data_IF_477820687333
#
_entry.id   IF_477820687333
#
_cell.length_a   1.000
_cell.length_b   1.000
_cell.length_c   1.000
_cell.angle_alpha   90.00
_cell.angle_beta   90.00
_cell.angle_gamma   90.00
#
_symmetry.space_group_name_H-M   'P 1'
#
loop_
_entity.id
_entity.type
_entity.pdbx_description
1 polymer ?
#
# COMPACT_ATOMS: atom_id res chain seq x y z
N UNK A 1 -2.29 -28.97 -10.16
CA UNK A 1 -3.42 -28.19 -10.23
C UNK A 1 -3.57 -27.11 -9.29
N UNK A 2 -3.52 -26.13 -9.25
CA UNK A 2 -3.99 -25.23 -8.66
C UNK A 2 -4.20 -23.71 -9.36
N UNK A 3 -5.35 -23.11 -8.13
CA UNK A 3 -5.80 -21.63 -8.78
C UNK A 3 -4.80 -20.45 -8.27
N UNK A 4 -4.51 -19.65 -9.17
CA UNK A 4 -3.07 -18.57 -9.16
C UNK A 4 -4.14 -17.55 -9.25
N UNK A 5 -3.87 -16.56 -9.00
CA UNK A 5 -4.21 -15.06 -9.29
C UNK A 5 -3.10 -14.39 -9.45
N UNK A 6 -2.81 -13.69 -10.80
CA UNK A 6 -1.69 -12.84 -10.65
C UNK A 6 -2.35 -11.16 -11.04
N UNK A 7 -1.84 -10.05 -10.17
CA UNK A 7 -1.64 -9.04 -10.64
C UNK A 7 -0.86 -8.45 -11.40
N UNK A 8 -0.63 -7.65 -12.66
CA UNK A 8 -0.11 -6.62 -13.26
C UNK A 8 -0.35 -4.89 -12.88
N UNK A 9 0.30 -4.57 -12.52
CA UNK A 9 0.43 -3.37 -12.45
C UNK A 9 0.40 -2.18 -14.08
N UNK A 10 0.30 -1.11 -13.91
CA UNK A 10 0.01 0.11 -15.19
C UNK A 10 1.40 -0.31 -16.34
N UNK A 11 2.17 0.17 -15.20
CA UNK A 11 3.77 -0.33 -16.60
C UNK A 11 3.59 -1.29 -16.35
N UNK A 12 3.51 -2.54 -16.10
CA UNK A 12 3.53 -3.70 -16.83
C UNK A 12 2.91 -4.14 -18.17
N UNK A 13 1.20 -2.79 -17.93
CA UNK A 13 0.74 -2.72 -18.89
C UNK A 13 0.80 -1.80 -19.78
N UNK A 14 1.90 -1.33 -19.95
CA UNK A 14 1.95 0.43 -20.87
C UNK A 14 1.92 0.55 -22.16
N UNK A 15 2.78 -0.77 -22.61
CA UNK A 15 2.51 -0.74 -24.20
C UNK A 15 1.86 -2.46 -24.28
N UNK A 16 1.29 -2.26 -26.00
CA UNK A 16 0.96 -3.62 -26.70
C UNK A 16 1.93 -5.14 -26.93
N UNK A 17 3.49 -4.59 -26.33
CA UNK A 17 4.20 -4.72 -26.61
C UNK A 17 4.67 -5.94 -25.26
N UNK A 18 4.69 -5.05 -24.00
CA UNK A 18 4.24 -5.60 -22.59
C UNK A 18 3.24 -6.00 -22.33
N UNK A 19 2.04 -6.07 -23.18
CA UNK A 19 0.73 -7.14 -22.73
C UNK A 19 0.67 -8.24 -23.21
N UNK A 20 1.55 -8.28 -24.52
CA UNK A 20 2.06 -9.48 -25.38
C UNK A 20 3.04 -10.51 -24.37
N UNK A 21 3.53 -10.02 -23.68
CA UNK A 21 4.84 -10.46 -22.83
C UNK A 21 4.35 -11.04 -21.29
N UNK A 22 2.91 -10.93 -21.07
CA UNK A 22 2.07 -10.86 -19.84
C UNK A 22 1.45 -12.41 -20.57
N UNK A 23 0.48 -11.90 -21.62
CA UNK A 23 -0.27 -13.21 -22.21
C UNK A 23 0.48 -14.29 -22.12
N UNK A 24 2.01 -14.01 -23.18
CA UNK A 24 3.07 -15.05 -23.23
C UNK A 24 3.08 -15.64 -21.30
N UNK A 25 3.23 -15.02 -20.44
CA UNK A 25 3.78 -15.58 -19.31
C UNK A 25 2.00 -16.18 -18.54
N UNK A 26 1.31 -15.77 -18.62
CA UNK A 26 -0.17 -16.20 -18.55
C UNK A 26 -0.68 -17.21 -18.96
N UNK A 27 -0.31 -17.40 -20.51
CA UNK A 27 -0.38 -18.55 -21.60
C UNK A 27 0.61 -19.87 -20.70
N UNK A 28 1.52 -19.67 -20.95
CA UNK A 28 2.60 -20.16 -19.95
C UNK A 28 2.12 -21.17 -18.48
N UNK A 29 1.84 -20.67 -17.44
CA UNK A 29 1.35 -20.98 -16.28
C UNK A 29 0.02 -21.40 -16.86
N UNK A 30 -0.80 -21.53 -17.52
CA UNK A 30 -2.19 -22.02 -17.85
C UNK A 30 -2.19 -23.05 -18.33
N UNK A 31 -1.03 -23.29 -19.41
CA UNK A 31 -0.27 -25.05 -20.15
C UNK A 31 0.16 -25.49 -19.19
N UNK A 32 0.63 -25.09 -18.09
CA UNK A 32 1.68 -26.07 -17.10
C UNK A 32 0.13 -26.71 -16.31
N UNK A 33 -1.15 -26.69 -16.40
CA UNK A 33 -2.06 -27.13 -15.73
C UNK A 33 -2.25 -26.16 -14.50
N UNK A 34 -2.38 -24.78 -14.33
CA UNK A 34 -3.11 -23.77 -13.20
C UNK A 34 -4.34 -23.43 -13.82
N UNK A 35 -4.95 -23.30 -12.93
CA UNK A 35 -6.39 -22.18 -13.27
C UNK A 35 -5.47 -20.60 -13.01
N UNK A 36 -5.92 -19.84 -14.36
CA UNK A 36 -5.57 -18.68 -14.26
C UNK A 36 -6.55 -17.56 -13.70
N UNK A 37 -6.12 -16.66 -12.81
CA UNK A 37 -7.28 -15.75 -13.03
C UNK A 37 -6.00 -14.45 -13.10
N UNK A 38 -6.11 -13.63 -13.75
CA UNK A 38 -5.70 -11.80 -13.66
C UNK A 38 -6.64 -10.50 -13.38
N UNK A 39 -5.59 -9.97 -12.31
CA UNK A 39 -6.54 -8.69 -12.43
C UNK A 39 -5.55 -7.58 -12.84
N UNK A 40 -5.61 -6.77 -14.55
CA UNK A 40 -4.86 -6.21 -14.59
C UNK A 40 -5.15 -4.63 -14.48
N UNK A 41 -4.28 -4.16 -14.12
CA UNK A 41 -4.55 -2.23 -14.09
C UNK A 41 -4.79 -1.37 -15.50
N UNK A 42 -5.09 -0.32 -15.47
CA UNK A 42 -4.83 0.21 -17.15
C UNK A 42 -3.37 0.73 -17.17
N UNK A 43 -3.81 0.80 -18.69
CA UNK A 43 -1.86 1.09 -19.29
C UNK A 43 -1.75 2.29 -18.28
N UNK A 44 -0.01 2.54 -18.17
CA UNK A 44 0.47 3.44 -17.73
C UNK A 44 -0.04 5.07 -18.54
N UNK A 45 -0.46 5.56 -17.08
CA UNK A 45 -0.71 7.36 -17.62
C UNK A 45 -2.37 7.52 -17.41
N UNK A 46 -2.72 5.97 -18.14
CA UNK A 46 -4.37 6.03 -18.80
C UNK A 46 -5.78 6.85 -17.39
N UNK A 47 -5.34 6.37 -16.46
CA UNK A 47 -6.06 6.92 -15.47
C UNK A 47 -6.08 8.10 -14.92
N UNK A 48 -4.31 8.97 -15.07
CA UNK A 48 -4.12 10.24 -14.86
C UNK A 48 -4.94 11.13 -16.09
N UNK A 49 -4.76 10.47 -17.39
CA UNK A 49 -5.32 10.85 -18.36
C UNK A 49 -6.35 11.46 -18.47
N UNK A 50 -7.29 10.47 -17.67
CA UNK A 50 -9.40 10.88 -17.98
C UNK A 50 -9.18 11.28 -16.78
N UNK A 51 -9.21 11.37 -15.55
CA UNK A 51 -8.93 12.20 -14.44
C UNK A 51 -8.83 13.59 -14.88
N UNK A 52 -7.72 13.74 -15.44
CA UNK A 52 -7.02 15.06 -15.79
C UNK A 52 -8.20 15.62 -17.13
N UNK A 53 -9.12 15.34 -17.88
CA UNK A 53 -10.30 15.90 -18.62
C UNK A 53 -11.21 15.62 -17.93
N UNK A 54 -11.80 15.25 -16.94
CA UNK A 54 -12.22 15.37 -16.14
C UNK A 54 -12.25 16.79 -15.18
N UNK A 55 -11.13 16.75 -14.57
CA UNK A 55 -10.86 18.43 -14.46
C UNK A 55 -10.41 19.52 -15.07
N UNK A 56 -10.56 19.35 -16.57
CA UNK A 56 -10.64 20.50 -17.36
C UNK A 56 -12.03 21.06 -17.42
N UNK A 57 -12.61 20.04 -17.42
CA UNK A 57 -14.34 20.38 -17.39
C UNK A 57 -14.94 20.89 -16.64
N UNK A 58 -14.73 20.51 -15.04
CA UNK A 58 -14.71 20.69 -13.96
C UNK A 58 -14.26 21.26 -12.94
N UNK A 59 -13.49 22.11 -12.79
CA UNK A 59 -11.61 21.81 -11.62
C UNK A 59 -12.28 22.05 -10.14
N UNK A 60 -13.70 22.83 -10.14
CA UNK A 60 -13.74 22.88 -8.98
C UNK A 60 -14.99 22.06 -8.00
N UNK A 61 -14.94 21.08 -8.61
CA UNK A 61 -16.32 20.28 -8.60
C UNK A 61 -15.86 18.53 -7.59
N UNK A 62 -16.34 18.38 -6.72
CA UNK A 62 -15.94 17.50 -5.45
C UNK A 62 -17.10 17.17 -5.08
N UNK A 63 -18.44 17.13 -5.21
CA UNK A 63 -19.85 16.43 -4.79
C UNK A 63 -19.67 14.74 -5.12
N UNK A 64 -20.82 14.39 -4.53
CA UNK A 64 -21.06 13.07 -4.40
C UNK A 64 -21.60 12.64 -6.14
N UNK A 65 -22.67 13.45 -6.77
CA UNK A 65 -22.72 13.15 -7.96
C UNK A 65 -21.07 13.45 -9.03
N UNK A 66 -20.67 14.26 -9.01
CA UNK A 66 -19.47 14.41 -9.77
C UNK A 66 -18.62 13.49 -9.11
N UNK A 67 -18.27 12.74 -8.37
CA UNK A 67 -17.15 11.55 -7.99
C UNK A 67 -18.01 10.15 -8.40
N UNK A 68 -19.07 9.92 -8.81
CA UNK A 68 -19.64 9.09 -9.19
C UNK A 68 -19.38 9.18 -10.67
N UNK A 69 -18.88 10.31 -11.65
CA UNK A 69 -18.89 10.26 -12.94
C UNK A 69 -17.89 10.09 -13.17
N UNK A 70 -17.05 10.60 -12.07
CA UNK A 70 -15.24 10.06 -11.89
C UNK A 70 -14.75 8.28 -11.69
N UNK A 71 -16.01 7.64 -11.12
CA UNK A 71 -15.74 6.18 -10.96
C UNK A 71 -16.39 5.71 -12.28
N UNK A 72 -17.06 6.06 -13.34
CA UNK A 72 -17.69 6.23 -14.33
C UNK A 72 -16.17 5.77 -15.39
N UNK A 73 -15.74 7.21 -15.46
CA UNK A 73 -14.75 7.30 -16.60
C UNK A 73 -13.84 7.18 -16.00
N UNK A 74 -13.40 6.78 -14.96
CA UNK A 74 -11.77 6.31 -14.87
C UNK A 74 -11.75 4.64 -14.79
N UNK A 75 -12.69 3.89 -14.70
CA UNK A 75 -13.09 2.73 -14.50
C UNK A 75 -12.85 1.99 -16.04
N UNK A 76 -12.68 2.63 -17.43
CA UNK A 76 -13.13 2.80 -18.73
C UNK A 76 -11.32 2.25 -18.73
N UNK A 77 -10.46 2.22 -18.23
CA UNK A 77 -8.88 2.09 -18.49
C UNK A 77 -8.62 1.14 -18.13
N UNK A 78 -8.94 0.28 -17.34
CA UNK A 78 -9.10 -0.92 -16.70
C UNK A 78 -10.05 -2.13 -18.16
N UNK A 79 -10.74 -1.59 -18.41
CA UNK A 79 -12.24 -2.23 -19.11
C UNK A 79 -11.22 -2.73 -20.40
N UNK A 80 -10.10 -1.49 -20.88
CA UNK A 80 -9.67 -1.55 -22.27
C UNK A 80 -8.42 -2.34 -22.10
N UNK A 81 -7.61 -2.34 -20.97
CA UNK A 81 -6.38 -2.89 -20.89
C UNK A 81 -7.16 -4.64 -20.54
N UNK A 82 -7.81 -4.84 -19.64
CA UNK A 82 -8.40 -6.42 -19.71
C UNK A 82 -8.73 -6.97 -21.15
N UNK A 83 -10.02 -5.78 -21.77
CA UNK A 83 -9.71 -6.43 -23.09
C UNK A 83 -8.76 -6.64 -23.81
N UNK A 84 -7.09 -5.81 -24.10
CA UNK A 84 -6.79 -6.22 -24.97
C UNK A 84 -5.54 -7.21 -24.24
N UNK A 85 -5.87 -7.67 -23.46
CA UNK A 85 -5.05 -8.88 -22.36
C UNK A 85 -5.88 -10.21 -23.16
N UNK A 86 -7.05 -10.42 -23.04
CA UNK A 86 -7.76 -11.14 -23.63
C UNK A 86 -7.56 -11.69 -24.81
N UNK A 87 -7.84 -10.31 -25.91
CA UNK A 87 -7.13 -10.81 -27.10
C UNK A 87 -5.88 -11.10 -27.28
N UNK A 88 -4.78 -10.59 -26.84
CA UNK A 88 -3.30 -11.16 -26.46
C UNK A 88 -3.10 -12.80 -25.98
N UNK A 89 -4.04 -13.53 -25.25
CA UNK A 89 -4.69 -14.40 -24.78
C UNK A 89 -4.80 -15.28 -26.03
N UNK A 90 -5.97 -14.78 -26.63
CA UNK A 90 -6.57 -15.49 -27.62
C UNK A 90 -5.28 -15.56 -29.00
N UNK A 91 -4.97 -14.72 -29.40
CA UNK A 91 -3.17 -14.96 -30.35
C UNK A 91 -2.35 -16.03 -29.86
N UNK A 92 -2.31 -16.02 -28.69
CA UNK A 92 -1.11 -16.80 -28.09
C UNK A 92 -2.45 -18.59 -28.63
N UNK A 93 -3.40 -18.72 -28.52
CA UNK A 93 -3.83 -19.77 -28.76
C UNK A 93 -4.46 -20.29 -27.32
N UNK A 94 -4.60 -19.40 -26.13
CA UNK A 94 -4.92 -19.66 -25.06
C UNK A 94 -6.19 -19.07 -24.98
N UNK A 95 -7.27 -19.96 -24.62
CA UNK A 95 -8.67 -19.69 -24.47
C UNK A 95 -8.82 -18.86 -23.03
N UNK A 96 -9.66 -17.77 -23.04
CA UNK A 96 -9.95 -16.07 -22.27
C UNK A 96 -11.37 -15.44 -22.89
N UNK A 97 -11.37 -15.06 -21.25
CA UNK A 97 -12.43 -14.08 -21.40
C UNK A 97 -12.23 -12.90 -19.90
N UNK A 98 -12.77 -11.77 -20.33
CA UNK A 98 -12.60 -10.43 -19.82
C UNK A 98 -13.84 -10.46 -19.21
N UNK A 99 -14.30 -9.50 -18.10
CA UNK A 99 -14.71 -9.29 -17.23
C UNK A 99 -14.79 -7.81 -16.73
N UNK A 100 -15.82 -7.06 -16.53
CA UNK A 100 -15.62 -5.57 -15.67
C UNK A 100 -16.12 -5.98 -14.16
N UNK A 101 -15.79 -5.32 -13.54
CA UNK A 101 -16.18 -5.51 -12.06
C UNK A 101 -17.32 -5.83 -11.46
N UNK A 102 -18.70 -5.15 -12.54
CA UNK A 102 -19.95 -5.14 -12.15
C UNK A 102 -20.46 -6.65 -13.25
N UNK A 103 -20.02 -7.34 -13.88
CA UNK A 103 -19.99 -8.70 -14.70
C UNK A 103 -19.41 -9.75 -13.96
N UNK A 104 -19.03 -9.61 -13.04
CA UNK A 104 -18.61 -10.64 -11.77
C UNK A 104 -18.72 -9.51 -10.59
N UNK A 105 -19.97 -10.01 -9.98
CA UNK A 105 -20.42 -9.05 -8.67
C UNK A 105 -19.67 -8.48 -7.87
N UNK A 106 -18.84 -7.58 -7.85
CA UNK A 106 -17.66 -7.58 -6.85
C UNK A 106 -18.64 -6.21 -6.17
N UNK A 107 -18.87 -6.18 -5.77
CA UNK A 107 -19.98 -5.66 -4.96
C UNK A 107 -19.48 -5.06 -3.54
N UNK A 108 -20.05 -3.03 -3.80
CA UNK A 108 -18.67 -2.23 -3.24
C UNK A 108 -20.34 -1.12 -2.03
N UNK A 109 -19.33 -0.86 -1.44
CA UNK A 109 -20.90 0.36 -0.91
C UNK A 109 -20.45 2.06 -1.71
N UNK A 110 -21.27 3.05 -1.63
CA UNK A 110 -21.50 3.92 -2.51
C UNK A 110 -20.34 4.81 -2.24
N UNK A 111 -19.15 4.89 -1.78
CA UNK A 111 -18.21 5.69 -1.69
C UNK A 111 -17.44 5.99 -2.71
N UNK A 112 -18.12 6.64 -3.57
CA UNK A 112 -16.98 6.85 -4.90
C UNK A 112 -16.09 7.49 -4.95
N UNK A 113 -15.09 6.92 -5.62
CA UNK A 113 -13.77 7.27 -5.98
C UNK A 113 -13.24 6.83 -4.11
N UNK A 114 -13.55 6.29 -3.59
CA UNK A 114 -12.98 5.01 -2.32
C UNK A 114 -14.17 3.97 -1.91
N UNK A 115 -14.31 3.32 -2.71
CA UNK A 115 -15.28 2.43 -2.25
C UNK A 115 -14.53 0.91 -1.43
N UNK A 116 -15.52 0.09 -0.66
CA UNK A 116 -15.21 -0.78 -0.22
C UNK A 116 -15.92 -1.79 -0.59
N UNK A 117 -14.60 -3.14 -0.45
CA UNK A 117 -15.58 -4.57 -1.33
C UNK A 117 -16.22 -4.78 -0.09
N UNK A 118 -17.80 -5.12 -0.28
CA UNK A 118 -18.57 -5.96 0.43
C UNK A 118 -18.72 -7.73 0.27
N UNK A 119 -18.29 -7.74 -1.08
CA UNK A 119 -18.62 -9.48 -1.44
C UNK A 119 -18.45 -9.43 -2.89
N UNK A 120 -17.70 -10.28 -3.54
CA UNK A 120 -17.58 -11.19 -4.81
C UNK A 120 -17.79 -12.31 -4.98
N UNK A 121 -19.47 -12.55 -5.60
CA UNK A 121 -19.80 -13.49 -6.80
C UNK A 121 -18.89 -14.28 -7.97
N UNK A 122 -18.18 -15.45 -7.64
CA UNK A 122 -17.25 -15.90 -7.94
C UNK A 122 -17.82 -17.20 -9.10
N UNK A 123 -19.03 -17.86 -8.90
CA UNK A 123 -19.79 -18.42 -9.66
C UNK A 123 -19.39 -18.81 -11.13
N UNK A 124 -19.46 -17.70 -11.58
CA UNK A 124 -19.39 -17.38 -13.30
C UNK A 124 -18.06 -17.67 -13.63
N UNK A 125 -16.92 -17.18 -12.44
CA UNK A 125 -15.53 -16.91 -13.16
C UNK A 125 -14.80 -18.80 -12.55
N UNK A 126 -15.67 -19.36 -11.48
CA UNK A 126 -15.41 -20.84 -11.30
C UNK A 126 -16.05 -21.52 -12.49
N UNK A 127 -16.76 -21.56 -13.31
CA UNK A 127 -17.47 -21.65 -14.29
C UNK A 127 -16.67 -21.99 -15.75
N UNK A 128 -16.20 -20.94 -15.75
CA UNK A 128 -15.08 -19.96 -17.05
C UNK A 128 -13.93 -20.79 -16.87
N UNK A 129 -12.97 -20.89 -15.71
CA UNK A 129 -11.70 -21.56 -15.33
C UNK A 129 -12.33 -23.53 -15.43
N UNK A 130 -12.86 -23.66 -14.66
CA UNK A 130 -13.42 -25.12 -14.73
C UNK A 130 -13.30 -25.55 -16.66
N UNK A 131 -14.01 -24.57 -17.07
CA UNK A 131 -13.55 -24.79 -19.05
C UNK A 131 -12.73 -24.65 -19.71
N UNK A 132 -11.62 -24.53 -18.47
CA UNK A 132 -9.80 -24.34 -19.16
C UNK A 132 -9.70 -22.75 -19.69
N UNK A 133 -10.51 -21.89 -19.61
CA UNK A 133 -9.97 -20.75 -19.91
C UNK A 133 -9.76 -19.66 -18.51
N UNK A 134 -8.68 -19.00 -19.29
CA UNK A 134 -7.73 -17.87 -18.45
C UNK A 134 -9.24 -16.68 -17.97
N UNK A 135 -9.37 -16.54 -17.25
CA UNK A 135 -10.54 -15.45 -16.66
C UNK A 135 -9.71 -14.24 -16.69
N UNK A 136 -9.59 -12.92 -17.25
CA UNK A 136 -9.51 -11.38 -16.54
C UNK A 136 -10.11 -10.67 -16.21
N UNK A 137 -10.40 -10.17 -14.96
CA UNK A 137 -11.19 -9.58 -14.11
C UNK A 137 -10.47 -8.24 -13.75
N UNK A 138 -11.41 -6.91 -14.58
CA UNK A 138 -11.09 -5.68 -14.50
C UNK A 138 -10.58 -5.40 -12.97
N UNK A 139 -9.52 -4.87 -12.86
CA UNK A 139 -9.11 -4.09 -10.99
C UNK A 139 -9.46 -2.46 -11.05
N UNK A 140 -9.20 -2.45 -9.84
CA UNK A 140 -10.00 -1.41 -9.53
C UNK A 140 -11.40 -0.94 -8.72
N UNK A 141 -12.09 -1.49 -9.74
CA UNK A 141 -13.39 -1.14 -9.70
C UNK A 141 -14.53 -2.45 -9.13
N UNK A 142 -16.00 -1.75 -8.83
CA UNK A 142 -17.03 -3.00 -8.61
C UNK A 142 -17.79 -2.15 -8.77
N UNK A 143 -19.38 -2.54 -8.33
CA UNK A 143 -20.44 -1.76 -8.46
C UNK A 143 -21.18 -1.71 -6.81
N UNK A 144 -22.49 -0.69 -6.82
CA UNK A 144 -22.81 -0.33 -5.50
C UNK A 144 -24.33 -1.22 -5.37
N UNK A 145 -24.77 -0.93 -4.81
CA UNK A 145 -26.52 -1.23 -4.41
C UNK A 145 -27.92 -1.04 -5.73
N UNK A 146 -27.23 -0.02 -6.24
CA UNK A 146 -27.90 0.50 -7.35
C UNK A 146 -27.27 0.43 -9.09
N UNK A 147 -26.43 -0.52 -8.62
CA UNK A 147 -25.58 -0.79 -10.29
C UNK A 147 -24.84 0.42 -10.60
N UNK A 148 -24.72 1.42 -9.61
CA UNK A 148 -23.60 2.21 -10.25
C UNK A 148 -22.06 1.99 -10.21
N UNK A 149 -21.37 2.21 -11.25
CA UNK A 149 -19.70 1.66 -10.80
C UNK A 149 -19.03 2.62 -10.16
N UNK A 150 -18.40 1.70 -9.20
CA UNK A 150 -17.65 2.52 -8.21
C UNK A 150 -15.86 2.31 -8.51
N UNK A 151 -15.11 3.19 -7.74
CA UNK A 151 -13.53 2.60 -7.78
C UNK A 151 -12.99 2.85 -6.56
N UNK A 152 -12.12 1.66 -5.89
CA UNK A 152 -11.48 1.40 -5.18
C UNK A 152 -10.65 2.64 -4.78
N UNK A 153 -10.02 3.26 -5.11
CA UNK A 153 -9.27 4.56 -5.07
C UNK A 153 -7.74 3.51 -5.25
N UNK A 154 -6.61 4.55 -5.10
CA UNK A 154 -5.51 4.48 -5.08
C UNK A 154 -4.94 2.74 -4.84
N UNK A 155 -4.31 2.06 -5.52
CA UNK A 155 -4.09 0.62 -5.10
C UNK A 155 -5.16 -0.62 -5.44
N UNK A 156 -6.18 -0.14 -5.79
CA UNK A 156 -7.73 -0.41 -5.99
C UNK A 156 -7.20 -2.11 -7.26
N UNK A 157 -6.32 -1.79 -7.73
CA UNK A 157 -6.32 -3.61 -8.41
C UNK A 157 -5.13 -3.97 -7.61
N UNK A 158 -4.30 -4.12 -6.86
CA UNK A 158 -3.93 -5.05 -5.81
C UNK A 158 -4.96 -5.68 -5.18
N UNK A 159 -5.73 -4.43 -4.23
CA UNK A 159 -6.64 -4.84 -3.27
C UNK A 159 -8.20 -5.80 -4.16
N UNK A 160 -8.25 -5.52 -5.73
CA UNK A 160 -9.28 -6.46 -6.17
C UNK A 160 -8.62 -7.54 -6.80
N UNK A 161 -7.51 -7.70 -7.00
CA UNK A 161 -6.62 -8.84 -7.49
C UNK A 161 -6.75 -9.67 -5.79
N UNK A 162 -6.47 -9.59 -4.71
CA UNK A 162 -6.40 -10.32 -3.55
C UNK A 162 -7.96 -10.41 -3.11
N UNK A 163 -8.86 -9.54 -2.89
CA UNK A 163 -10.05 -10.07 -3.01
C UNK A 163 -10.83 -10.78 -3.86
N UNK A 164 -10.37 -11.04 -5.39
CA UNK A 164 -10.66 -12.02 -5.91
C UNK A 164 -9.86 -13.13 -5.65
N UNK A 165 -8.84 -13.25 -5.33
CA UNK A 165 -8.00 -14.60 -4.77
C UNK A 165 -8.55 -15.28 -3.31
N UNK A 166 -9.08 -14.32 -2.47
CA UNK A 166 -9.61 -15.17 -1.27
C UNK A 166 -11.28 -15.50 -1.63
N UNK A 167 -12.22 -14.82 -2.40
CA UNK A 167 -13.34 -15.14 -3.06
C UNK A 167 -13.22 -16.49 -3.57
N UNK A 168 -11.64 -16.85 -4.43
CA UNK A 168 -12.02 -17.75 -5.31
C UNK A 168 -11.34 -18.99 -4.64
N UNK A 169 -10.64 -18.52 -3.13
CA UNK A 169 -9.66 -19.94 -2.25
C UNK A 169 -8.21 -19.96 -3.44
N UNK A 170 -7.71 -19.08 -3.74
CA UNK A 170 -6.61 -18.94 -4.42
C UNK A 170 -5.49 -19.54 -3.90
N UNK A 171 -4.57 -20.43 -4.44
CA UNK A 171 -3.23 -21.26 -3.76
C UNK A 171 -2.62 -19.81 -3.08
N UNK A 172 -2.46 -18.67 -3.94
CA UNK A 172 -1.18 -17.59 -4.41
C UNK A 172 -1.94 -16.28 -5.50
N UNK A 173 -1.92 -14.98 -4.55
CA UNK A 173 -1.73 -14.42 -5.35
C UNK A 173 -0.37 -13.28 -5.96
N UNK A 174 -0.17 -13.77 -7.04
CA UNK A 174 1.53 -12.89 -7.80
C UNK A 174 0.88 -11.47 -8.07
N UNK A 175 1.77 -10.85 -7.35
CA UNK A 175 1.85 -8.91 -7.75
C UNK A 175 2.75 -9.06 -8.41
N UNK A 176 2.68 -8.67 -9.86
CA UNK A 176 3.81 -8.31 -10.79
C UNK A 176 3.76 -6.66 -10.96
N UNK A 177 4.99 -6.14 -10.63
CA UNK A 177 5.42 -4.97 -10.86
C UNK A 177 6.39 -4.30 -11.27
N UNK A 178 7.21 -3.15 -10.81
CA UNK A 178 8.04 -2.73 -11.60
C UNK A 178 9.55 -2.99 -10.88
N UNK A 179 9.13 -3.46 -9.50
CA UNK A 179 10.87 -4.24 -8.78
C UNK A 179 10.09 -6.00 -8.84
N UNK A 180 11.91 -6.44 -8.34
CA UNK A 180 11.44 -8.09 -8.34
C UNK A 180 11.52 -8.13 -6.64
N UNK A 181 10.69 -7.44 -5.41
CA UNK A 181 10.34 -8.32 -4.57
C UNK A 181 10.72 -6.76 -3.61
N UNK A 182 10.58 -7.08 -2.06
CA UNK A 182 10.52 -6.45 -1.11
C UNK A 182 12.42 -5.92 -0.91
N UNK A 183 12.72 -5.08 -0.29
CA UNK A 183 13.82 -4.86 0.12
C UNK A 183 14.21 -4.23 1.56
N UNK A 184 15.27 -4.75 2.11
CA UNK A 184 15.45 -4.32 3.47
C UNK A 184 15.18 -2.97 3.78
N UNK A 185 15.52 -2.23 2.89
CA UNK A 185 15.19 -0.47 2.63
C UNK A 185 15.34 -0.01 1.05
N UNK A 186 14.81 1.14 0.49
CA UNK A 186 15.23 1.56 -0.98
C UNK A 186 16.24 1.43 -1.07
N UNK A 187 16.49 0.53 -2.32
CA UNK A 187 18.04 0.44 -3.10
C UNK A 187 18.30 1.77 -3.48
N UNK A 188 17.54 2.68 -3.95
CA UNK A 188 17.81 4.09 -4.23
C UNK A 188 18.41 4.97 -3.54
N UNK A 189 18.36 4.54 -2.16
CA UNK A 189 18.79 4.96 -1.01
C UNK A 189 20.38 4.64 -0.47
N UNK A 190 19.70 3.29 -0.75
CA UNK A 190 21.06 2.42 0.06
C UNK A 190 21.14 1.59 -0.80
N UNK A 191 22.10 1.13 -2.44
CA UNK A 191 22.78 0.36 -2.79
C UNK A 191 22.79 -1.30 -2.20
N UNK A 192 23.38 -1.28 -1.31
CA UNK A 192 23.20 -2.66 -0.47
C UNK A 192 22.32 -3.48 0.14
N UNK A 193 20.66 -2.58 0.53
CA UNK A 193 19.77 -2.98 0.32
C UNK A 193 19.62 -4.48 0.08
N UNK A 194 19.18 -5.53 0.45
CA UNK A 194 19.00 -6.89 0.03
C UNK A 194 17.60 -7.31 -0.42
N UNK A 195 17.14 -8.06 -1.08
CA UNK A 195 15.71 -8.43 -0.95
C UNK A 195 15.23 -9.36 -0.42
N UNK A 196 14.24 -9.18 -0.07
CA UNK A 196 13.61 -10.30 1.23
C UNK A 196 12.85 -11.24 0.49
N UNK A 197 13.19 -12.83 0.85
CA UNK A 197 12.93 -13.89 0.68
C UNK A 197 11.79 -14.31 0.58
N UNK A 198 11.30 -14.10 2.50
CA UNK A 198 10.12 -14.19 2.63
C UNK A 198 9.65 -12.92 3.98
N UNK A 199 8.44 -12.51 3.98
CA UNK A 199 8.12 -11.59 4.46
C UNK A 199 7.03 -11.83 5.31
N UNK A 200 6.84 -11.83 7.21
CA UNK A 200 5.47 -11.70 7.24
C UNK A 200 4.36 -10.82 6.95
N UNK A 201 3.05 -11.09 6.98
CA UNK A 201 1.96 -10.37 6.58
C UNK A 201 2.22 -8.98 7.90
N UNK A 202 2.27 -9.03 9.19
CA UNK A 202 2.35 -7.84 10.20
C UNK A 202 3.74 -6.84 9.59
N UNK A 203 4.91 -7.56 9.22
CA UNK A 203 5.79 -6.72 8.86
C UNK A 203 5.58 -5.80 7.59
N UNK A 204 4.94 -6.58 6.38
CA UNK A 204 4.45 -6.21 5.37
C UNK A 204 3.56 -4.76 5.12
N UNK A 205 2.75 -5.27 6.28
CA UNK A 205 1.78 -4.01 6.89
C UNK A 205 2.43 -3.13 7.24
N UNK A 206 3.27 -3.03 8.24
CA UNK A 206 3.95 -1.53 9.04
C UNK A 206 4.99 -1.15 7.33
N UNK A 207 5.63 -1.83 7.11
CA UNK A 207 6.48 -1.42 5.82
C UNK A 207 5.60 -0.51 4.77
N UNK A 208 4.41 -1.16 4.46
CA UNK A 208 3.77 -0.64 3.54
C UNK A 208 2.67 0.69 4.24
N UNK A 209 2.61 0.36 5.30
CA UNK A 209 2.31 1.45 5.98
C UNK A 209 3.26 3.23 6.49
N UNK A 210 4.56 2.77 6.12
CA UNK A 210 5.52 3.47 6.89
C UNK A 210 6.00 4.52 5.60
N UNK A 211 5.56 3.57 4.23
CA UNK A 211 6.28 4.42 3.13
C UNK A 211 7.13 3.54 2.23
N UNK A 212 6.94 2.19 2.50
CA UNK A 212 7.25 1.04 1.18
C UNK A 212 6.39 0.97 -0.08
N UNK A 213 6.44 1.52 -1.05
CA UNK A 213 5.73 1.77 -2.11
C UNK A 213 5.30 0.69 -3.20
N UNK A 214 5.86 -0.50 -2.20
CA UNK A 214 6.16 -1.49 -3.10
C UNK A 214 4.43 -2.59 -3.13
N UNK A 215 3.31 -2.34 -1.75
CA UNK A 215 2.13 -2.65 -2.26
C UNK A 215 1.38 -1.66 -0.78
N UNK A 216 0.16 -1.39 -2.05
CA UNK A 216 -1.00 -0.77 -1.42
C UNK A 216 -1.20 -1.47 -0.03
N UNK A 217 -1.10 -0.72 0.97
CA UNK A 217 -1.59 -1.02 2.65
C UNK A 217 -2.85 -1.42 2.97
N UNK A 218 -3.98 -1.40 2.19
CA UNK A 218 -5.58 -1.87 1.91
C UNK A 218 -5.33 -3.45 1.46
N UNK A 219 -4.29 -3.82 0.19
CA UNK A 219 -4.58 -5.24 -0.02
C UNK A 219 -3.68 -6.07 0.65
N UNK A 220 -2.68 -5.54 1.20
CA UNK A 220 -1.77 -6.56 2.99
C UNK A 220 -2.54 -6.82 3.73
N UNK A 221 -3.50 -5.45 4.22
CA UNK A 221 -4.87 -6.05 5.36
C UNK A 221 -5.55 -7.01 4.73
N UNK A 222 -6.16 -6.86 3.66
CA UNK A 222 -7.02 -7.72 3.39
C UNK A 222 -6.47 -8.85 2.92
N UNK A 223 -4.93 -9.20 2.28
CA UNK A 223 -4.49 -10.58 2.04
C UNK A 223 -4.52 -11.06 3.68
N UNK A 224 -3.55 -10.04 4.97
CA UNK A 224 -4.11 -10.93 6.20
C UNK A 224 -5.13 -11.34 6.75
N UNK A 225 -6.38 -10.55 5.84
CA UNK A 225 -7.41 -10.92 7.03
C UNK A 225 -8.10 -12.37 6.52
N UNK A 226 -7.47 -12.37 4.99
CA UNK A 226 -8.40 -13.50 4.58
C UNK A 226 -7.62 -14.87 3.97
N UNK A 227 -5.68 -14.88 4.90
CA UNK A 227 -5.15 -15.40 4.31
C UNK A 227 -4.52 -15.85 3.06
N UNK A 228 -4.48 -15.00 2.20
CA UNK A 228 -4.14 -15.01 1.46
C UNK A 228 -3.04 -15.03 0.68
N UNK A 229 -1.71 -15.81 0.97
CA UNK A 229 -0.44 -15.48 0.28
C UNK A 229 -0.37 -15.05 -0.70
N UNK A 230 0.51 -13.90 -0.54
CA UNK A 230 1.51 -12.98 -1.59
C UNK A 230 2.22 -12.89 -2.16
N UNK A 231 3.02 -13.16 -3.16
CA UNK A 231 4.22 -12.89 -3.92
C UNK A 231 4.32 -11.33 -4.29
N UNK A 232 5.48 -11.11 -4.25
CA UNK A 232 5.60 -9.74 -5.10
C UNK A 232 7.12 -10.00 -6.25
N UNK A 233 6.51 -9.72 -7.31
CA UNK A 233 7.60 -10.38 -8.63
C UNK A 233 7.83 -9.17 -9.66
N UNK A 234 9.01 -8.80 -10.18
CA UNK A 234 9.07 -8.02 -11.88
C UNK A 234 8.13 -8.53 -12.76
N UNK A 235 7.49 -8.08 -13.30
CA UNK A 235 7.21 -7.67 -14.29
C UNK A 235 8.33 -7.81 -15.53
N UNK A 236 9.38 -7.48 -15.04
CA UNK A 236 10.29 -7.30 -16.44
C UNK A 236 11.48 -8.34 -17.04
N UNK A 237 11.01 -9.36 -15.79
CA UNK A 237 12.08 -10.49 -16.13
C UNK A 237 11.39 -11.20 -17.45
N UNK A 238 12.38 -12.18 -17.83
CA UNK A 238 11.98 -12.98 -19.62
C UNK A 238 10.73 -13.72 -18.89
N UNK A 239 9.80 -13.82 -20.17
CA UNK A 239 8.25 -14.40 -19.70
C UNK A 239 8.66 -15.64 -20.10
N UNK A 240 9.72 -16.14 -20.05
CA UNK A 240 10.02 -17.87 -20.65
C UNK A 240 11.03 -18.62 -19.54
N UNK A 241 11.13 -17.63 -18.68
CA UNK A 241 11.87 -18.12 -17.33
C UNK A 241 10.74 -19.43 -16.80
N UNK A 242 11.91 -20.25 -16.19
CA UNK A 242 11.08 -21.75 -16.00
C UNK A 242 9.90 -21.67 -14.65
N UNK A 243 9.08 -22.22 -14.75
CA UNK A 243 7.68 -21.80 -13.40
C UNK A 243 8.01 -22.37 -12.57
N UNK A 244 8.99 -22.82 -11.89
CA UNK A 244 9.30 -23.68 -10.95
C UNK A 244 10.16 -22.45 -10.72
N UNK A 245 10.93 -21.75 -11.09
CA UNK A 245 12.01 -20.70 -10.93
C UNK A 245 11.52 -19.37 -10.31
N UNK A 246 10.45 -19.14 -11.13
CA UNK A 246 9.09 -17.80 -11.39
C UNK A 246 8.59 -18.19 -10.00
N UNK A 247 7.96 -18.85 -9.73
CA UNK A 247 7.34 -19.41 -8.31
C UNK A 247 7.95 -19.39 -7.23
N UNK A 248 9.51 -19.31 -6.95
CA UNK A 248 10.20 -19.14 -5.84
C UNK A 248 10.83 -18.08 -6.48
N UNK A 249 10.94 -17.07 -7.04
CA UNK A 249 11.18 -15.84 -7.23
C UNK A 249 10.54 -14.79 -6.17
N UNK A 250 11.63 -13.44 -5.69
CA UNK A 250 10.75 -12.57 -5.82
C UNK A 250 10.68 -12.62 -4.05
N UNK A 251 9.65 -11.74 -3.33
CA UNK A 251 9.01 -12.13 -2.00
C UNK A 251 7.70 -12.38 -2.43
N UNK A 252 7.97 -13.24 -0.72
CA UNK A 252 6.79 -14.52 -0.20
C UNK A 252 6.38 -13.62 1.08
N UNK A 253 4.85 -12.93 1.07
CA UNK A 253 4.63 -12.62 2.10
C UNK A 253 3.57 -13.45 2.80
N UNK A 254 3.35 -13.98 3.93
CA UNK A 254 2.94 -15.35 4.73
C UNK A 254 2.72 -15.29 5.73
N UNK A 255 1.72 -16.08 6.31
CA UNK A 255 1.70 -16.31 8.06
C UNK A 255 2.21 -17.10 8.56
N UNK A 256 3.23 -17.72 8.08
CA UNK A 256 4.31 -19.00 8.60
C UNK A 256 5.73 -18.19 8.71
N UNK A 257 5.83 -17.95 10.07
CA UNK A 257 7.17 -17.46 10.65
C UNK A 257 7.57 -19.07 10.36
N UNK A 258 8.98 -18.44 9.43
CA UNK A 258 10.15 -18.96 8.87
C UNK A 258 10.66 -19.42 10.42
N UNK A 259 10.86 -20.65 10.72
CA UNK A 259 12.25 -21.21 12.12
C UNK A 259 13.52 -20.41 12.14
N UNK A 260 14.31 -19.79 10.96
CA UNK A 260 14.74 -18.91 10.46
C UNK A 260 14.79 -17.58 10.62
N UNK A 261 13.39 -17.13 10.86
CA UNK A 261 12.95 -15.60 11.29
C UNK A 261 13.52 -15.55 12.63
N UNK A 262 13.26 -16.59 13.39
CA UNK A 262 13.96 -15.94 15.13
C UNK A 262 15.10 -15.32 15.07
N UNK A 263 16.47 -15.14 13.73
CA UNK A 263 17.54 -14.26 13.79
C UNK A 263 17.24 -13.26 13.54
N UNK A 264 16.29 -12.77 12.91
CA UNK A 264 16.50 -11.05 12.44
C UNK A 264 15.73 -10.50 13.06
N UNK A 265 16.20 -9.53 13.99
CA UNK A 265 15.63 -8.73 15.07
C UNK A 265 14.90 -7.13 14.39
N UNK A 266 15.41 -7.03 13.45
CA UNK A 266 15.26 -6.02 12.21
C UNK A 266 14.90 -6.85 10.80
N UNK A 267 13.69 -6.46 10.38
CA UNK A 267 13.83 -6.97 8.87
C UNK A 267 14.02 -5.97 7.85
N UNK A 268 14.13 -4.89 7.95
CA UNK A 268 13.65 -3.63 7.18
C UNK A 268 13.82 -2.19 7.83
N UNK A 269 13.92 -1.35 6.90
CA UNK A 269 13.23 0.52 7.51
C UNK A 269 12.66 0.91 6.42
N UNK A 270 12.01 1.62 6.62
CA UNK A 270 10.66 1.81 5.94
C UNK A 270 11.17 3.81 6.21
N UNK A 271 11.04 4.41 5.57
CA UNK A 271 10.32 6.08 5.00
C UNK A 271 9.71 6.68 4.60
N UNK A 272 9.40 7.76 5.03
CA UNK A 272 8.08 8.76 4.60
C UNK A 272 8.43 10.33 4.58
N UNK A 273 8.62 10.93 3.79
CA UNK A 273 8.65 12.50 3.25
C UNK A 273 7.40 12.96 3.33
N UNK A 274 6.39 12.19 3.25
CA UNK A 274 5.16 12.86 2.76
C UNK A 274 4.12 13.55 4.16
N UNK A 275 5.10 13.63 4.84
CA UNK A 275 4.73 14.35 6.68
C UNK A 275 4.67 15.36 7.09
N UNK A 276 4.19 16.13 7.48
CA UNK A 276 4.16 17.26 8.68
C UNK A 276 3.93 17.27 9.65
N UNK A 277 4.47 17.67 10.89
CA UNK A 277 4.54 17.49 12.41
C UNK A 277 3.30 19.09 12.66
N UNK A 278 2.70 18.93 13.77
CA UNK A 278 1.60 19.80 14.02
C UNK A 278 1.61 19.68 15.78
N UNK A 279 1.88 20.51 16.39
CA UNK A 279 1.90 21.12 18.00
C UNK A 279 1.01 22.11 18.41
N UNK A 280 -0.48 21.93 18.51
CA UNK A 280 -0.99 22.57 19.62
C UNK A 280 -0.33 22.41 21.04
N UNK A 281 0.52 23.75 21.38
CA UNK A 281 0.99 24.34 22.11
C UNK A 281 0.44 24.81 23.74
N UNK A 282 0.90 24.45 25.13
CA UNK A 282 0.13 24.93 26.19
C UNK A 282 -1.46 24.69 26.45
N UNK A 283 -1.94 23.44 26.19
CA UNK A 283 -2.84 23.15 25.86
C UNK A 283 -3.40 22.61 27.81
N UNK A 284 -4.80 23.21 27.84
CA UNK A 284 -5.21 22.51 29.81
C UNK A 284 -5.02 21.21 29.55
N UNK A 285 -4.23 20.55 30.35
CA UNK A 285 -4.35 18.95 30.69
C UNK A 285 -5.79 19.08 31.51
N UNK A 286 -6.78 18.51 30.69
CA UNK A 286 -7.96 17.88 30.99
C UNK A 286 -8.36 16.82 30.47
N UNK A 287 -9.08 15.63 31.06
CA UNK A 287 -9.95 15.12 30.21
C UNK A 287 -10.74 15.57 28.75
N UNK A 288 -10.60 14.75 28.03
CA UNK A 288 -11.69 15.32 26.34
C UNK A 288 -10.86 15.93 25.50
N UNK A 289 -9.75 16.72 26.23
CA UNK A 289 -8.81 17.41 24.99
C UNK A 289 -8.21 16.41 23.78
N UNK A 290 -7.67 15.46 24.08
CA UNK A 290 -7.43 14.72 22.72
C UNK A 290 -8.31 14.82 21.94
N UNK A 291 -9.56 14.29 22.86
CA UNK A 291 -11.02 14.22 21.84
C UNK A 291 -11.27 15.38 20.86
N UNK A 292 -11.31 17.00 21.43
CA UNK A 292 -11.56 18.04 21.40
C UNK A 292 -10.41 18.13 19.68
N UNK A 293 -9.69 17.88 19.98
CA UNK A 293 -8.44 18.17 19.27
C UNK A 293 -8.29 17.43 17.96
N UNK A 294 -8.76 16.05 18.14
CA UNK A 294 -8.84 14.88 17.03
C UNK A 294 -10.19 15.04 16.57
N UNK A 295 -10.81 15.38 17.10
CA UNK A 295 -12.19 15.25 16.46
C UNK A 295 -12.85 16.37 15.19
N UNK A 296 -12.39 17.48 15.92
CA UNK A 296 -12.09 18.36 14.76
C UNK A 296 -11.44 18.38 13.67
N UNK A 297 -10.32 17.12 13.74
CA UNK A 297 -9.35 17.20 12.61
C UNK A 297 -10.26 15.65 11.67
N UNK A 298 -10.44 15.22 12.27
CA UNK A 298 -11.63 13.72 11.99
C UNK A 298 -12.60 14.11 10.93
N UNK A 299 -13.29 15.13 11.98
CA UNK A 299 -14.83 15.96 11.46
C UNK A 299 -14.54 16.49 9.71
N UNK A 300 -12.60 16.88 9.71
CA UNK A 300 -12.46 17.47 8.18
C UNK A 300 -12.07 16.08 7.43
N UNK A 301 -12.19 15.10 7.71
CA UNK A 301 -11.50 13.67 6.86
C UNK A 301 -10.14 13.96 6.68
N UNK A 302 -9.49 14.39 7.91
CA UNK A 302 -7.61 14.59 7.17
C UNK A 302 -7.05 13.13 8.21
N UNK A 303 -6.55 12.34 7.99
CA UNK A 303 -5.84 11.52 8.44
C UNK A 303 -4.56 11.41 9.17
N UNK A 304 -4.68 11.08 10.72
CA UNK A 304 -3.28 11.44 11.73
C UNK A 304 -2.67 10.22 11.91
N UNK A 305 -1.50 10.22 11.64
CA UNK A 305 -0.30 9.56 11.96
C UNK A 305 0.23 9.08 13.16
N UNK A 306 1.25 9.24 13.61
CA UNK A 306 1.97 9.86 14.92
C UNK A 306 1.21 10.70 16.33
N UNK A 307 1.12 10.55 16.83
CA UNK A 307 0.45 11.04 18.43
C UNK A 307 1.01 11.07 19.62
N UNK A 308 1.63 12.21 20.08
CA UNK A 308 2.38 12.43 21.19
C UNK A 308 1.76 13.66 21.79
N UNK A 309 1.51 13.27 23.68
CA UNK A 309 1.01 13.96 24.14
C UNK A 309 2.03 13.63 25.36
N UNK A 310 2.51 15.00 26.26
CA UNK A 310 3.32 15.23 27.34
C UNK A 310 2.61 16.12 28.73
N UNK A 311 2.56 15.47 29.28
CA UNK A 311 1.74 16.10 30.98
C UNK A 311 3.28 17.54 31.14
N UNK A 312 3.12 18.12 31.09
CA UNK A 312 3.94 19.46 31.82
C UNK A 312 3.66 19.75 33.44
N UNK A 313 4.51 19.75 33.90
CA UNK A 313 4.54 20.45 35.78
C UNK A 313 3.11 22.11 35.83
N UNK A 314 2.92 22.39 35.13
CA UNK A 314 1.78 23.49 34.97
C UNK A 314 0.48 23.40 34.76
N UNK A 315 -0.08 21.96 34.28
CA UNK A 315 -1.32 21.57 34.10
C UNK A 315 -1.41 21.85 32.65
N UNK A 316 -0.56 22.20 32.31
CA UNK A 316 -0.14 22.20 30.36
C UNK A 316 0.23 21.32 30.04
N UNK A 317 0.04 20.94 28.63
CA UNK A 317 0.49 19.82 27.60
C UNK A 317 0.69 20.37 26.39
N UNK A 318 1.68 19.96 25.63
CA UNK A 318 1.80 19.90 24.21
C UNK A 318 1.50 18.69 23.29
N UNK A 319 0.10 18.89 22.54
CA UNK A 319 -0.43 18.51 21.87
C UNK A 319 0.57 17.82 20.61
N UNK A 320 1.47 16.98 20.05
CA UNK A 320 1.85 16.62 18.38
C UNK A 320 1.40 15.75 18.00
N UNK A 321 0.94 15.88 16.92
CA UNK A 321 0.39 15.15 15.66
C UNK A 321 1.23 14.88 14.13
N UNK A 322 1.17 14.04 13.79
CA UNK A 322 1.71 13.92 11.93
C UNK A 322 0.12 13.91 11.42
N UNK A 323 0.04 14.71 10.29
CA UNK A 323 -0.02 14.67 8.91
C UNK A 323 0.26 14.79 7.65
N UNK A 324 -0.52 14.23 6.82
CA UNK A 324 -0.01 14.21 5.29
C UNK A 324 0.26 15.72 4.56
N UNK A 325 1.53 16.07 4.19
CA UNK A 325 1.60 17.13 3.85
C UNK A 325 0.38 18.04 3.27
N UNK A 326 -0.13 17.49 2.22
CA UNK A 326 -1.24 18.08 1.28
C UNK A 326 -2.33 18.93 2.40
N UNK A 327 -2.21 17.63 3.60
CA UNK A 327 -3.45 18.11 5.10
C UNK A 327 -2.90 19.34 5.56
N UNK A 328 -1.72 19.75 5.78
CA UNK A 328 -0.98 20.72 6.70
C UNK A 328 -1.44 22.11 6.91
N UNK A 329 -1.95 22.58 5.84
CA UNK A 329 -2.34 23.77 5.45
C UNK A 329 -3.90 24.38 6.16
N UNK A 330 -4.70 23.28 5.30
CA UNK A 330 -6.07 23.11 5.71
C UNK A 330 -6.24 22.53 7.26
N UNK A 331 -5.49 22.05 8.04
CA UNK A 331 -5.10 21.41 9.79
C UNK A 331 -4.62 22.50 10.21
N UNK A 332 -3.96 23.38 9.74
CA UNK A 332 -3.27 24.38 10.64
C UNK A 332 -4.16 25.24 11.16
N UNK A 333 -5.02 25.66 9.63
CA UNK A 333 -5.61 27.08 9.62
C UNK A 333 -7.53 26.23 10.85
N UNK A 334 -7.71 25.09 10.60
CA UNK A 334 -8.77 24.27 11.36
C UNK A 334 -8.27 24.42 12.99
N UNK A 335 -7.16 24.29 13.25
CA UNK A 335 -7.04 24.08 14.57
C UNK A 335 -6.57 25.89 15.29
N UNK A 336 -6.06 26.51 14.43
CA UNK A 336 -6.25 28.03 14.93
C UNK A 336 -7.91 28.78 14.40
N UNK A 337 -8.34 28.24 13.87
CA UNK A 337 -10.00 29.01 13.77
C UNK A 337 -10.67 28.09 15.12
N UNK A 338 -10.57 26.46 15.34
CA UNK A 338 -12.03 26.65 15.84
C UNK A 338 -10.99 26.10 17.66
N UNK A 339 -9.73 25.06 17.32
CA UNK A 339 -9.32 24.48 18.75
C UNK A 339 -8.77 25.06 19.16
N UNK A 340 -7.95 26.25 18.98
CA UNK A 340 -7.40 27.24 19.52
C UNK A 340 -7.84 28.21 20.72
N UNK A 341 -8.96 28.74 20.38
CA UNK A 341 -10.11 29.76 20.94
C UNK A 341 -10.81 28.96 22.00
N UNK A 342 -11.35 27.34 21.39
CA UNK A 342 -12.46 26.64 22.43
C UNK A 342 -11.48 26.06 23.68
N UNK A 343 -10.36 25.52 23.36
CA UNK A 343 -9.25 25.15 24.24
C UNK A 343 -8.58 26.09 25.09
N UNK A 344 -8.47 27.49 24.84
CA UNK A 344 -7.37 28.36 25.52
C UNK A 344 -5.85 27.38 25.48
N UNK A 345 -5.42 27.32 24.16
CA UNK A 345 -4.17 26.58 23.66
C UNK A 345 -3.45 28.08 23.87
N UNK A 346 -2.61 28.35 23.37
CA UNK A 346 -1.31 29.28 23.79
C UNK A 346 -0.71 29.53 21.78
N UNK A 347 -0.84 28.48 21.23
CA UNK A 347 -0.20 28.23 19.95
C UNK A 347 -0.46 27.27 19.06
N UNK A 348 -0.10 27.07 17.47
CA UNK A 348 -0.18 26.20 16.91
C UNK A 348 0.93 26.44 16.12
N UNK A 349 1.97 25.05 16.33
CA UNK A 349 2.97 25.26 15.34
C UNK A 349 3.12 24.35 14.14
N UNK A 350 3.76 24.36 13.41
CA UNK A 350 3.95 23.17 12.84
C UNK A 350 5.88 22.92 11.76
N UNK A 351 5.78 22.28 11.33
CA UNK A 351 7.00 21.77 10.48
C UNK A 351 7.22 20.44 9.30
N UNK A 352 6.99 21.44 7.84
CA UNK A 352 6.81 20.22 7.03
C UNK A 352 8.22 20.24 6.39
N UNK A 353 9.18 20.27 7.09
CA UNK A 353 10.37 19.40 6.52
C UNK A 353 10.71 18.68 7.85
N UNK A 354 9.75 17.87 7.88
CA UNK A 354 10.34 16.30 8.79
C UNK A 354 10.57 15.35 7.47
N UNK A 355 10.64 14.08 8.32
CA UNK A 355 10.79 12.44 8.17
C UNK A 355 10.72 11.65 8.70
N UNK A 356 9.90 11.18 8.51
CA UNK A 356 9.91 9.70 9.46
C UNK A 356 10.76 8.38 9.02
N UNK A 357 11.11 8.42 9.81
CA UNK A 357 12.34 7.04 9.87
C UNK A 357 12.09 5.90 10.65
N UNK A 358 11.76 4.48 10.35
CA UNK A 358 11.59 3.65 11.20
C UNK A 358 11.88 1.93 10.93
N UNK A 359 12.70 1.42 11.82
CA UNK A 359 12.76 -0.01 12.07
C UNK A 359 11.80 -0.51 11.81
N UNK A 360 11.68 -2.06 11.18
CA UNK A 360 10.41 -2.77 11.06
C UNK A 360 10.92 -4.62 11.43
N UNK A 361 10.61 -5.10 12.48
CA UNK A 361 10.93 -6.22 12.32
C UNK A 361 10.00 -7.29 13.68
N UNK A 362 10.03 -8.21 13.15
CA UNK A 362 8.77 -8.82 14.49
C UNK A 362 9.77 -9.55 15.80
N UNK A 363 11.21 -10.02 15.56
CA UNK A 363 12.32 -9.77 16.73
C UNK A 363 12.34 -8.86 17.25
N UNK A 364 12.08 -7.68 17.20
CA UNK A 364 12.21 -6.87 18.13
C UNK A 364 11.34 -6.98 19.21
N UNK A 365 9.90 -7.80 19.77
CA UNK A 365 9.28 -8.18 20.66
C UNK A 365 9.79 -8.86 22.05
N UNK A 366 10.99 -9.71 21.34
CA UNK A 366 11.87 -10.60 22.26
C UNK A 366 13.51 -10.09 22.91
N UNK A 367 13.66 -8.75 22.17
CA UNK A 367 15.48 -8.60 22.42
C UNK A 367 15.15 -6.60 23.14
N UNK A 368 15.81 -6.93 24.02
CA UNK A 368 16.50 -5.40 24.77
C UNK A 368 17.17 -4.79 24.00
N UNK A 369 17.18 -3.47 23.84
CA UNK A 369 17.97 -2.20 23.07
C UNK A 369 18.30 -1.99 21.66
N UNK A 370 17.13 -2.72 21.16
CA UNK A 370 16.94 -2.73 19.72
C UNK A 370 16.87 -0.51 19.77
N UNK A 371 16.23 0.18 20.39
CA UNK A 371 15.73 1.20 20.16
C UNK A 371 17.00 2.28 20.40
N UNK A 372 17.24 1.75 21.60
CA UNK A 372 18.79 2.31 22.21
C UNK A 372 20.47 2.15 21.14
N UNK A 373 20.27 0.94 19.95
CA UNK A 373 20.80 1.07 19.01
C UNK A 373 20.64 1.61 17.80
N UNK A 374 19.25 2.30 17.69
CA UNK A 374 18.59 3.00 17.12
C UNK A 374 19.34 4.70 17.09
N UNK A 375 18.71 5.10 18.46
CA UNK A 375 19.08 6.22 18.81
C UNK A 375 20.95 6.43 19.18
N UNK A 376 21.38 5.65 19.36
CA UNK A 376 23.31 5.54 19.06
C UNK A 376 23.31 5.62 17.77
N UNK A 377 22.92 5.06 17.13
CA UNK A 377 23.41 5.00 15.40
C UNK A 377 22.99 6.65 14.82
N UNK A 378 21.61 7.00 15.23
CA UNK A 378 21.62 8.36 14.68
C UNK A 378 21.73 9.58 15.44
N UNK A 379 22.82 9.22 16.93
CA UNK A 379 23.44 10.46 17.46
C UNK A 379 24.54 10.34 17.07
N UNK A 380 24.81 9.24 16.89
CA UNK A 380 26.70 9.23 16.15
C UNK A 380 26.53 9.86 14.99
N UNK A 381 25.66 10.04 14.09
CA UNK A 381 25.71 10.94 13.06
C UNK A 381 25.20 12.21 12.86
N UNK A 382 24.64 12.73 14.28
CA UNK A 382 24.56 14.24 15.23
C UNK A 382 23.01 14.46 14.21
N UNK A 383 21.96 13.25 13.89
CA UNK A 383 20.95 13.51 13.73
C UNK A 383 19.93 13.59 15.36
N UNK A 384 19.45 14.72 15.19
CA UNK A 384 18.24 15.29 16.18
C UNK A 384 17.23 14.76 16.05
N UNK A 385 16.86 13.49 17.09
CA UNK A 385 15.24 13.23 17.13
C UNK A 385 14.29 14.06 17.78
N UNK A 386 13.28 14.15 16.91
CA UNK A 386 12.01 15.21 17.41
C UNK A 386 10.89 14.73 17.94
N UNK A 387 10.36 13.50 17.20
CA UNK A 387 9.51 12.36 18.00
C UNK A 387 10.03 10.93 18.03
N UNK A 388 9.37 10.21 18.75
CA UNK A 388 9.71 8.98 18.99
C UNK A 388 7.94 8.11 19.07
N UNK A 389 7.75 6.99 18.14
CA UNK A 389 6.79 5.73 18.41
C UNK A 389 6.98 4.55 18.40
N UNK A 390 6.48 3.75 19.48
CA UNK A 390 6.86 2.76 19.58
C UNK A 390 5.66 1.49 19.22
N UNK A 391 6.19 0.31 18.97
CA UNK A 391 5.18 -0.53 18.85
C UNK A 391 5.77 -2.18 19.46
N UNK A 392 5.12 -3.16 19.43
CA UNK A 392 6.01 -4.11 19.54
C UNK A 392 6.80 -4.80 18.01
N UNK A 393 6.66 -4.25 17.03
CA UNK A 393 7.42 -4.62 15.72
C UNK A 393 8.09 -3.90 15.41
N UNK A 394 7.54 -2.38 15.34
CA UNK A 394 8.18 -0.83 15.16
C UNK A 394 8.95 -0.36 16.04
N UNK A 395 9.93 0.35 15.60
CA UNK A 395 10.08 1.47 15.95
C UNK A 395 10.31 3.09 15.17
N UNK A 396 9.80 4.09 15.56
CA UNK A 396 9.70 4.98 14.12
C UNK A 396 10.44 6.20 15.12
N UNK A 397 10.86 7.01 14.10
CA UNK A 397 11.36 8.89 14.64
C UNK A 397 11.23 9.49 13.74
N UNK A 398 10.91 10.93 14.13
CA UNK A 398 10.65 11.79 13.29
C UNK A 398 11.96 12.35 13.72
N UNK A 399 12.36 13.01 12.07
CA UNK A 399 13.79 13.83 12.05
C UNK A 399 13.89 14.59 10.88
N UNK A 400 14.45 15.64 10.91
CA UNK A 400 14.52 16.96 10.03
C UNK A 400 15.00 16.04 8.43
N UNK A 401 13.93 16.55 7.41
CA UNK A 401 14.18 15.96 6.41
C UNK A 401 15.25 15.80 5.65
N UNK A 402 16.36 16.53 5.56
CA UNK A 402 17.78 16.72 4.76
C UNK A 402 18.62 15.85 5.67
N UNK A 403 18.40 14.96 6.68
CA UNK A 403 19.01 13.87 7.26
C UNK A 403 18.64 12.48 6.61
N UNK A 404 17.23 12.42 6.32
CA UNK A 404 16.99 11.14 5.93
C UNK A 404 17.57 9.69 5.14
N UNK A 405 18.60 10.51 3.98
CA UNK A 405 19.20 9.19 3.27
C UNK A 405 20.52 9.17 4.73
N UNK A 406 21.04 9.90 5.27
CA UNK A 406 21.98 9.49 6.20
C UNK A 406 21.93 8.66 7.32
N UNK A 407 20.17 8.71 7.79
CA UNK A 407 19.78 7.97 8.91
C UNK A 407 19.53 6.67 8.78
N UNK A 408 19.02 6.54 7.24
CA UNK A 408 18.62 5.30 6.63
C UNK A 408 19.52 4.35 6.63
N UNK A 409 21.01 4.95 5.69
CA UNK A 409 22.13 4.45 5.72
C UNK A 409 22.70 4.03 6.78
N UNK A 410 22.76 4.83 7.92
CA UNK A 410 23.42 4.65 9.58
C UNK A 410 22.65 3.51 10.07
N UNK A 411 21.28 3.40 9.84
CA UNK A 411 20.68 2.12 10.41
C UNK A 411 20.70 1.11 9.67
N UNK A 412 20.50 0.87 8.60
CA UNK A 412 20.76 -0.04 7.37
C UNK A 412 22.13 -0.82 7.96
N UNK A 413 23.23 0.08 8.29
CA UNK A 413 24.79 -0.73 8.52
C UNK A 413 24.34 -1.01 9.90
N UNK A 414 23.99 -0.39 11.05
CA UNK A 414 23.87 -0.37 12.48
C UNK A 414 23.29 -1.64 12.51
N UNK A 415 22.49 -2.17 12.16
CA UNK A 415 21.24 -3.13 11.66
C UNK A 415 21.75 -4.74 11.17
N UNK A 416 22.91 -4.44 10.20
CA UNK A 416 23.68 -5.78 9.20
C UNK A 416 22.56 -5.90 8.27
N UNK A 417 21.82 -5.31 7.86
CA UNK A 417 20.81 -5.20 6.69
C UNK A 417 21.42 -6.04 5.19
N UNK A 418 22.75 -5.48 5.09
CA UNK A 418 23.20 -5.34 3.97
C UNK A 418 23.88 -7.35 3.80
N UNK A 419 23.87 -7.84 4.87
CA UNK A 419 24.14 -9.31 5.17
C UNK A 419 22.85 -10.39 5.12
N UNK A 420 23.27 -11.48 4.42
CA UNK A 420 22.16 -12.63 4.48
C UNK A 420 22.11 -13.14 6.04
N UNK A 421 21.45 -13.54 6.77
CA UNK A 421 20.94 -14.15 7.98
C UNK A 421 21.08 -15.08 7.97
N UNK A 422 22.36 -15.41 8.80
CA UNK A 422 23.23 -16.74 9.18
C UNK A 422 22.36 -18.44 9.37
#
# INVERSE_FOLDING_TARGET
MALIVHKYGGTSMGSTERIRNVAKRVAKWARAGHQMVVVPSAMSGETNRLLGLAKELAPSKADSAYNRELDMLASTGEQASSALLAIALQAEGQPSVSYAGWQVPIRTNNAYTKARIESIDGVRVRADLDAGKVVIITGFQGKDEHDNITTLGRGGSDTSAVAVAAALNAKECLIYTDVDGVYTTDPRVVPEARRLETLCFEEMLEMASLGSKVLQIRSVEFAGKYKVPLRVLSSFTAWDIDINEEAKSGTLITFEEDEKMEQAIVSGIAFNRDEAKISVVGVPDKPGIAYQILGAVAEANIEVDMIIQNISKDGKTDFSFTVHCNDYARTTDLLKDKVLPALGATDVQGDTKICKVSIVGIGMRSHVGVASKMFRSLSEEGINIQMISTSEIKTSVVIDEKYMELAVRALHRAFDLDQQPA
#
